data_IF_880408630431
#
_entry.id   IF_880408630431
#
_cell.length_a   1.000
_cell.length_b   1.000
_cell.length_c   1.000
_cell.angle_alpha   90.00
_cell.angle_beta   90.00
_cell.angle_gamma   90.00
#
_symmetry.space_group_name_H-M   'P 1'
#
loop_
_entity.id
_entity.type
_entity.pdbx_description
1 polymer ?
#
# COMPACT_ATOMS: atom_id res chain seq x y z
N UNK A 1 49.67 6.01 -77.87
CA UNK A 1 48.70 6.29 -78.59
C UNK A 1 47.92 6.81 -78.16
N UNK A 2 47.47 7.99 -78.22
CA UNK A 2 46.18 9.30 -77.43
C UNK A 2 45.36 8.48 -77.77
N UNK A 3 44.12 8.06 -76.60
CA UNK A 3 42.87 8.11 -76.90
C UNK A 3 42.45 9.04 -77.57
N UNK A 4 41.33 8.98 -78.41
CA UNK A 4 40.38 9.72 -79.00
C UNK A 4 39.21 9.18 -77.98
N UNK A 5 38.67 10.34 -77.18
CA UNK A 5 37.41 10.21 -76.55
C UNK A 5 36.65 10.95 -77.57
N UNK A 6 35.81 9.62 -77.29
CA UNK A 6 34.73 9.70 -79.05
C UNK A 6 34.09 10.93 -78.45
N UNK A 7 33.38 11.97 -79.32
CA UNK A 7 32.47 12.75 -79.40
C UNK A 7 30.80 12.12 -78.71
N UNK A 8 30.45 12.33 -77.68
CA UNK A 8 29.33 11.43 -76.68
C UNK A 8 28.29 12.31 -77.63
N UNK A 9 27.62 11.28 -78.28
CA UNK A 9 26.15 11.92 -78.99
C UNK A 9 25.28 12.32 -77.73
N UNK A 10 25.09 13.68 -78.12
CA UNK A 10 24.09 14.66 -77.26
C UNK A 10 22.82 13.74 -76.98
N UNK A 11 22.27 13.43 -77.86
CA UNK A 11 21.25 12.30 -78.28
C UNK A 11 20.93 11.35 -77.49
N UNK A 12 22.00 10.83 -76.84
CA UNK A 12 22.04 9.36 -75.56
C UNK A 12 21.80 9.83 -74.42
N UNK A 13 20.51 9.41 -74.38
CA UNK A 13 20.17 9.23 -72.57
C UNK A 13 20.39 8.14 -71.85
N UNK A 14 20.38 7.16 -72.52
CA UNK A 14 21.23 5.82 -71.79
C UNK A 14 21.75 6.08 -70.22
N UNK A 15 22.84 6.89 -70.36
CA UNK A 15 23.60 6.73 -68.89
C UNK A 15 22.36 7.47 -67.98
N UNK A 16 21.12 8.52 -68.65
CA UNK A 16 20.28 9.27 -68.16
C UNK A 16 19.04 7.96 -67.22
N UNK A 17 18.91 7.05 -67.76
CA UNK A 17 18.42 6.08 -67.78
C UNK A 17 18.35 4.66 -67.27
N UNK A 18 20.02 4.83 -67.04
CA UNK A 18 20.43 3.81 -66.24
C UNK A 18 20.47 4.27 -64.32
N UNK A 19 20.78 5.47 -64.38
CA UNK A 19 20.60 6.48 -63.12
C UNK A 19 18.87 6.08 -63.06
N UNK A 20 18.14 6.67 -63.68
CA UNK A 20 16.83 6.58 -63.05
C UNK A 20 16.60 5.20 -62.58
N UNK A 21 17.04 4.16 -63.09
CA UNK A 21 16.65 2.37 -62.97
C UNK A 21 16.95 2.45 -61.71
N UNK A 22 18.53 3.08 -61.18
CA UNK A 22 19.18 2.75 -60.07
C UNK A 22 18.46 3.85 -59.46
N UNK A 23 18.06 4.87 -58.99
CA UNK A 23 17.26 5.45 -58.35
C UNK A 23 15.48 4.73 -58.06
N UNK A 24 15.29 4.08 -59.11
CA UNK A 24 14.06 3.52 -58.58
C UNK A 24 14.52 1.92 -57.86
N UNK A 25 15.40 1.92 -57.76
CA UNK A 25 15.62 0.61 -57.41
C UNK A 25 16.28 1.14 -56.00
N UNK A 26 16.63 2.13 -55.62
CA UNK A 26 16.44 2.52 -54.21
C UNK A 26 15.97 2.37 -53.53
N UNK A 27 14.75 3.54 -54.51
CA UNK A 27 13.06 3.45 -53.60
C UNK A 27 12.55 2.59 -52.89
N UNK A 28 12.50 1.48 -53.85
CA UNK A 28 12.05 0.49 -53.82
C UNK A 28 12.42 -0.39 -52.41
N UNK A 29 13.78 -0.49 -52.19
CA UNK A 29 14.22 -0.48 -50.64
C UNK A 29 13.97 0.24 -49.85
N UNK A 30 13.76 1.49 -50.09
CA UNK A 30 13.88 2.54 -48.83
C UNK A 30 11.76 1.64 -48.56
N UNK A 31 11.28 2.16 -49.42
CA UNK A 31 9.50 1.32 -49.16
C UNK A 31 9.50 0.43 -48.29
N UNK A 32 10.22 -0.34 -48.41
CA UNK A 32 10.23 -2.17 -48.04
C UNK A 32 10.54 -1.59 -46.85
N UNK A 33 11.79 -0.66 -46.72
CA UNK A 33 12.41 -0.55 -44.70
C UNK A 33 11.40 0.16 -44.26
N UNK A 34 10.68 1.13 -44.84
CA UNK A 34 9.64 1.96 -44.18
C UNK A 34 8.22 1.06 -43.88
N UNK A 35 8.13 0.32 -44.54
CA UNK A 35 7.07 -0.96 -43.83
C UNK A 35 7.46 -1.75 -43.16
N UNK A 36 8.58 -2.49 -42.99
CA UNK A 36 9.34 -2.83 -41.85
C UNK A 36 9.09 -2.50 -40.72
N UNK A 37 9.48 -0.80 -40.64
CA UNK A 37 9.26 -0.28 -39.69
C UNK A 37 8.13 0.53 -39.09
N UNK A 38 7.65 0.38 -40.01
CA UNK A 38 5.68 0.74 -39.46
C UNK A 38 5.32 -0.10 -38.59
N UNK A 39 5.69 -1.59 -38.92
CA UNK A 39 5.41 -2.56 -38.23
C UNK A 39 5.56 -2.94 -36.61
N UNK A 40 6.97 -2.99 -36.71
CA UNK A 40 7.80 -2.85 -35.57
C UNK A 40 7.20 -2.01 -34.54
N UNK A 41 7.35 -0.75 -34.99
CA UNK A 41 6.61 0.32 -34.02
C UNK A 41 5.01 -0.37 -33.75
N UNK A 42 4.26 -0.80 -34.59
CA UNK A 42 2.95 -1.09 -34.23
C UNK A 42 2.78 -2.20 -33.04
N UNK A 43 3.88 -3.36 -33.40
CA UNK A 43 3.80 -4.37 -32.27
C UNK A 43 4.66 -3.60 -31.00
N UNK A 44 5.69 -2.61 -31.25
CA UNK A 44 6.12 -2.05 -29.65
C UNK A 44 5.10 -1.13 -29.09
N UNK A 45 4.37 -0.23 -29.91
CA UNK A 45 2.97 0.19 -29.09
C UNK A 45 2.01 -0.56 -28.60
N UNK A 46 1.98 -1.65 -29.43
CA UNK A 46 0.99 -2.74 -28.69
C UNK A 46 1.22 -3.41 -27.17
N UNK A 47 2.69 -3.69 -27.08
CA UNK A 47 2.91 -4.42 -25.85
C UNK A 47 3.42 -2.99 -24.73
N UNK A 48 3.30 -1.90 -25.46
CA UNK A 48 3.60 -0.90 -24.84
C UNK A 48 2.11 -0.84 -24.05
N UNK A 49 1.37 -0.71 -24.49
CA UNK A 49 -0.36 -0.60 -24.17
C UNK A 49 -0.99 -2.02 -22.86
N UNK A 50 -0.42 -2.81 -23.46
CA UNK A 50 -0.62 -3.95 -22.48
C UNK A 50 0.04 -3.88 -21.36
N UNK A 51 1.25 -3.83 -21.22
CA UNK A 51 2.23 -3.44 -20.09
C UNK A 51 1.78 -2.57 -19.33
N UNK A 52 0.93 -0.96 -19.91
CA UNK A 52 0.58 -0.22 -18.87
C UNK A 52 -1.15 -0.41 -18.65
N UNK A 53 -1.85 -1.33 -18.94
CA UNK A 53 -2.98 -1.94 -18.58
C UNK A 53 -2.65 -3.04 -17.42
N UNK A 54 -1.93 -3.71 -17.78
CA UNK A 54 -1.43 -4.51 -16.15
C UNK A 54 -0.68 -3.05 -14.86
N UNK A 55 0.11 -2.52 -15.77
CA UNK A 55 0.10 -1.71 -14.38
C UNK A 55 -0.84 -0.74 -13.41
N UNK A 56 -1.74 -0.28 -14.21
CA UNK A 56 -2.93 0.30 -13.51
C UNK A 56 -3.72 -1.34 -12.92
N UNK A 57 -4.30 -2.38 -13.24
CA UNK A 57 -4.58 -3.28 -12.15
C UNK A 57 -3.89 -3.67 -11.19
N UNK A 58 -2.63 -3.19 -11.49
CA UNK A 58 -1.83 -3.92 -9.90
C UNK A 58 -2.11 -2.67 -8.97
N UNK A 59 -1.53 -0.64 -9.56
CA UNK A 59 -1.67 0.19 -8.91
C UNK A 59 -3.17 0.14 -8.26
N UNK A 60 -3.57 -0.22 -8.74
CA UNK A 60 -5.59 -0.36 -8.19
C UNK A 60 -5.63 -1.17 -7.03
N UNK A 61 -4.61 -2.25 -7.08
CA UNK A 61 -4.85 -3.32 -5.72
C UNK A 61 -4.11 -3.54 -5.01
N UNK A 62 -2.82 -2.24 -5.23
CA UNK A 62 -2.23 -1.90 -4.04
C UNK A 62 -3.06 -0.29 -3.34
N UNK A 63 -3.74 0.08 -4.03
CA UNK A 63 -4.21 1.31 -3.45
C UNK A 63 -5.32 1.01 -2.39
N UNK A 64 -6.12 -0.33 -3.00
CA UNK A 64 -6.98 -1.06 -1.71
C UNK A 64 -5.99 -1.18 -0.76
N UNK A 65 -5.31 -2.44 -0.99
CA UNK A 65 -4.09 -3.24 0.37
C UNK A 65 -3.84 -1.92 1.20
N UNK A 66 -3.04 -0.73 0.52
CA UNK A 66 -2.44 0.67 1.86
C UNK A 66 -4.27 1.16 2.32
N UNK A 67 -5.50 1.24 1.89
CA UNK A 67 -6.28 1.95 2.24
C UNK A 67 -6.43 0.94 3.88
N UNK A 68 -6.76 0.03 3.49
CA UNK A 68 -7.04 -1.41 4.38
C UNK A 68 -5.92 -1.01 5.19
N UNK A 69 -4.58 -1.35 4.78
CA UNK A 69 -3.47 -1.56 6.25
C UNK A 69 -3.83 -0.12 7.04
N UNK A 70 -3.91 1.20 6.46
CA UNK A 70 -4.01 2.51 7.25
C UNK A 70 -4.98 2.06 8.05
N UNK A 71 -6.33 1.56 7.48
CA UNK A 71 -7.48 1.56 8.72
C UNK A 71 -7.05 0.96 9.73
N UNK A 72 -6.09 -0.16 9.37
CA UNK A 72 -6.04 -1.25 10.58
C UNK A 72 -5.01 -0.17 11.24
N UNK A 73 -4.23 0.00 10.75
CA UNK A 73 -2.84 0.76 11.50
C UNK A 73 -3.67 1.81 12.78
N UNK A 74 -4.19 3.10 12.17
CA UNK A 74 -5.21 3.96 12.79
C UNK A 74 -6.59 3.57 13.79
N UNK A 75 -6.11 2.14 13.53
CA UNK A 75 -7.52 1.79 14.65
C UNK A 75 -6.67 0.85 15.77
N UNK A 76 -4.86 0.96 15.75
CA UNK A 76 -4.31 0.66 16.79
C UNK A 76 -4.73 1.57 17.95
N UNK A 77 -4.54 0.85 19.14
CA UNK A 77 -4.58 2.03 20.34
C UNK A 77 -3.26 2.34 20.25
N UNK A 78 -3.88 3.96 20.57
CA UNK A 78 -2.53 4.82 21.15
C UNK A 78 -2.89 4.60 22.59
N UNK A 79 -2.08 4.47 23.09
CA UNK A 79 -1.67 4.21 24.46
C UNK A 79 -2.08 5.28 24.95
N UNK A 80 -2.88 6.09 25.37
CA UNK A 80 -3.92 7.14 26.09
C UNK A 80 -3.55 6.67 27.35
N UNK A 81 -2.40 6.67 28.15
CA UNK A 81 -2.37 6.87 29.72
C UNK A 81 -3.54 7.93 30.24
N UNK A 82 -4.66 7.45 30.93
CA UNK A 82 -5.67 8.47 31.14
C UNK A 82 -4.66 8.82 32.66
N UNK A 83 -3.89 10.25 32.19
CA UNK A 83 -2.74 10.51 32.99
C UNK A 83 -3.61 11.33 34.40
N UNK A 84 -3.58 10.34 35.75
CA UNK A 84 -3.86 10.71 36.69
C UNK A 84 -3.81 9.91 37.83
N UNK A 85 -3.63 10.08 39.51
CA UNK A 85 -3.88 9.41 40.01
C UNK A 85 -4.83 8.57 40.33
N UNK A 86 -5.24 7.76 40.25
CA UNK A 86 -6.50 6.86 41.02
C UNK A 86 -6.81 7.35 42.65
N UNK A 87 -7.78 8.33 42.24
CA UNK A 87 -8.16 8.68 44.10
C UNK A 87 -8.92 7.30 44.44
N UNK A 88 -8.95 7.35 45.71
CA UNK A 88 -9.67 6.44 46.62
C UNK A 88 -10.99 7.38 47.45
N UNK A 89 -11.63 8.08 45.96
CA UNK A 89 -12.71 8.89 46.34
C UNK A 89 -14.31 8.31 46.54
N UNK A 90 -13.95 6.72 45.81
CA UNK A 90 -15.28 6.08 45.70
C UNK A 90 -16.42 6.01 44.82
N UNK A 91 -15.34 7.06 43.79
CA UNK A 91 -16.38 7.51 42.64
C UNK A 91 -15.42 6.07 41.22
N UNK A 92 -16.58 5.32 40.62
CA UNK A 92 -15.63 4.75 39.38
C UNK A 92 -14.64 5.45 38.80
N UNK A 93 -14.08 5.32 37.87
CA UNK A 93 -12.32 5.59 37.13
C UNK A 93 -12.17 4.67 36.32
N UNK A 94 -12.05 4.80 35.18
CA UNK A 94 -11.48 4.59 34.03
C UNK A 94 -10.23 4.63 34.11
N UNK A 95 -9.69 2.89 34.24
CA UNK A 95 -8.02 2.64 34.06
C UNK A 95 -7.22 2.71 32.94
N UNK A 96 -8.22 1.83 32.18
CA UNK A 96 -8.05 1.56 30.43
C UNK A 96 -9.15 1.73 29.81
N UNK A 97 -8.66 1.59 28.57
CA UNK A 97 -10.18 1.63 27.61
C UNK A 97 -9.25 1.49 26.07
N UNK A 98 -9.66 0.30 25.52
CA UNK A 98 -9.65 -0.02 24.39
C UNK A 98 -10.42 0.54 23.41
N UNK A 99 -10.68 1.21 22.35
CA UNK A 99 -11.08 1.67 21.46
C UNK A 99 -10.96 0.98 19.93
N UNK A 100 -10.25 0.52 19.81
CA UNK A 100 -10.00 -0.49 18.64
C UNK A 100 -10.99 -1.33 17.88
N UNK A 101 -10.76 -1.44 16.18
CA UNK A 101 -11.38 -2.39 15.82
C UNK A 101 -11.54 -3.58 15.85
N UNK A 102 -12.68 -3.83 15.80
CA UNK A 102 -12.70 -5.61 16.13
C UNK A 102 -11.48 -6.29 15.17
N UNK A 103 -10.82 -7.02 15.73
CA UNK A 103 -9.64 -8.14 15.30
C UNK A 103 -8.18 -7.91 15.31
N UNK A 104 -8.20 -6.78 16.27
CA UNK A 104 -7.02 -6.31 16.82
C UNK A 104 -6.88 -7.11 18.21
N UNK A 105 -6.71 -8.36 18.52
CA UNK A 105 -6.72 -8.69 19.43
C UNK A 105 -5.26 -8.54 20.17
N UNK A 106 -4.63 -7.57 21.41
CA UNK A 106 -3.31 -7.39 22.07
C UNK A 106 -3.65 -8.11 23.50
N UNK A 107 -2.69 -8.73 24.02
CA UNK A 107 -3.26 -9.15 25.30
C UNK A 107 -2.45 -7.80 25.98
N UNK A 108 -3.48 -7.23 26.80
CA UNK A 108 -2.94 -5.92 27.60
C UNK A 108 -3.03 -6.53 29.34
N UNK A 109 -1.35 -6.47 29.54
CA UNK A 109 -1.09 -6.74 30.93
C UNK A 109 -1.65 -5.51 31.59
N UNK A 110 -3.02 -5.02 32.60
CA UNK A 110 -3.13 -4.19 33.22
C UNK A 110 -2.68 -4.94 34.66
N UNK A 111 -1.39 -3.93 35.31
CA UNK A 111 -0.75 -4.40 37.13
C UNK A 111 -1.47 -2.99 37.55
N UNK A 112 -2.09 -3.17 38.69
CA UNK A 112 -2.38 -2.72 39.66
C UNK A 112 -1.58 -2.85 40.73
N UNK A 113 -1.15 -1.64 41.62
CA UNK A 113 -0.42 -2.15 42.84
C UNK A 113 -1.27 -1.88 44.34
N UNK A 114 -1.09 -2.79 45.09
CA UNK A 114 -2.43 -2.43 46.38
C UNK A 114 -1.56 -2.77 47.46
N UNK A 115 -0.04 -2.11 47.51
CA UNK A 115 1.05 -2.05 48.76
C UNK A 115 0.46 -0.95 49.67
N UNK A 116 -0.31 -0.26 49.33
CA UNK A 116 -0.68 0.85 50.53
C UNK A 116 -2.16 0.34 50.96
N UNK A 117 -3.28 -0.58 50.47
CA UNK A 117 -3.93 -0.89 51.09
C UNK A 117 -4.52 -1.34 52.53
N UNK A 118 -5.23 -0.70 53.07
CA UNK A 118 -5.11 -1.31 54.24
C UNK A 118 -6.71 -2.40 54.55
N UNK A 119 -6.42 -2.94 56.15
CA UNK A 119 -7.59 -3.74 56.08
C UNK A 119 -9.04 -3.58 55.79
N UNK A 120 -9.19 -2.08 55.98
CA UNK A 120 -10.95 -1.67 56.13
C UNK A 120 -11.32 -1.14 54.49
N UNK A 121 -10.37 -1.32 53.85
CA UNK A 121 -10.50 -0.65 52.39
C UNK A 121 -10.80 -1.80 51.39
N UNK A 122 -11.73 -2.07 50.60
CA UNK A 122 -12.73 -2.47 49.16
C UNK A 122 -11.94 -2.28 47.74
N UNK A 123 -11.49 -2.80 46.75
CA UNK A 123 -11.42 -2.48 45.78
C UNK A 123 -11.94 -3.17 44.48
N UNK A 124 -13.00 -2.91 44.08
CA UNK A 124 -13.67 -3.41 42.86
C UNK A 124 -13.68 -3.02 41.44
N UNK A 125 -12.48 -4.08 40.64
CA UNK A 125 -12.55 -3.97 39.22
C UNK A 125 -13.46 -4.27 38.55
N UNK A 126 -13.84 -3.46 37.43
CA UNK A 126 -14.58 -3.86 36.46
C UNK A 126 -14.28 -4.07 35.00
N UNK A 127 -14.29 -5.86 34.48
CA UNK A 127 -14.28 -5.65 33.14
C UNK A 127 -15.22 -4.93 31.94
N UNK A 128 -15.48 -4.07 31.55
CA UNK A 128 -16.27 -3.86 30.24
C UNK A 128 -16.28 -4.32 28.90
N UNK A 129 -17.03 -4.68 28.27
CA UNK A 129 -16.77 -4.80 26.65
C UNK A 129 -18.10 -3.79 25.97
N UNK A 130 -17.72 -3.15 24.82
CA UNK A 130 -18.70 -2.69 23.32
C UNK A 130 -19.16 -3.40 22.93
N UNK A 131 -19.99 -3.69 21.76
CA UNK A 131 -20.00 -4.51 20.21
C UNK A 131 -19.74 -3.29 19.30
N UNK A 132 -20.27 -2.37 19.41
CA UNK A 132 -19.61 -1.78 18.54
C UNK A 132 -18.86 0.20 19.06
N UNK A 133 -17.98 0.44 17.97
CA UNK A 133 -17.42 1.49 18.17
C UNK A 133 -18.28 2.56 18.90
N UNK A 134 -17.97 3.69 19.78
CA UNK A 134 -18.97 4.26 20.45
C UNK A 134 -20.28 4.31 21.35
N UNK A 135 -20.44 2.83 21.26
CA UNK A 135 -21.45 1.92 21.92
C UNK A 135 -21.50 2.02 23.76
N UNK A 136 -22.62 1.64 24.29
CA UNK A 136 -22.60 1.77 25.59
C UNK A 136 -21.60 0.58 26.48
N UNK A 137 -21.08 0.71 27.00
CA UNK A 137 -19.87 -0.37 27.64
C UNK A 137 -21.27 -1.29 28.20
N UNK A 138 -21.07 -2.36 28.45
CA UNK A 138 -22.01 -3.57 29.39
C UNK A 138 -20.98 -4.34 29.77
N UNK A 139 -21.22 -4.73 31.32
CA UNK A 139 -20.27 -5.25 32.27
C UNK A 139 -19.94 -6.97 31.36
N UNK A 140 -18.92 -6.97 31.76
CA UNK A 140 -18.12 -8.34 31.48
C UNK A 140 -17.87 -9.19 32.57
N UNK A 141 -17.25 -8.59 33.32
CA UNK A 141 -16.54 -9.87 34.49
C UNK A 141 -16.23 -8.68 35.59
N UNK A 142 -16.39 -9.38 37.17
CA UNK A 142 -15.99 -8.32 37.92
C UNK A 142 -14.98 -8.73 38.96
N UNK A 143 -14.00 -8.46 39.51
CA UNK A 143 -12.81 -8.73 40.42
C UNK A 143 -13.30 -7.84 42.14
N UNK A 144 -13.58 -8.42 42.79
CA UNK A 144 -13.42 -7.60 44.19
C UNK A 144 -12.31 -8.38 45.35
N UNK A 145 -11.38 -6.84 45.81
CA UNK A 145 -10.81 -7.48 46.99
C UNK A 145 -10.77 -6.31 47.76
N UNK A 146 -11.08 -7.27 48.92
CA UNK A 146 -11.39 -6.52 50.34
C UNK A 146 -10.34 -6.72 50.99
N UNK A 147 -9.72 -5.98 52.15
CA UNK A 147 -8.73 -5.83 53.30
C UNK A 147 -7.07 -5.90 52.55
N UNK A 148 -6.30 -6.64 53.10
CA UNK A 148 -5.05 -6.53 52.43
C UNK A 148 -4.91 -7.95 51.53
N UNK A 149 -4.78 -7.87 50.12
CA UNK A 149 -5.16 -8.70 49.22
C UNK A 149 -3.87 -9.49 49.15
N UNK A 150 -4.12 -10.83 49.10
CA UNK A 150 -3.05 -11.90 48.56
C UNK A 150 -2.45 -11.94 47.50
N UNK A 151 -1.35 -11.56 46.42
CA UNK A 151 -1.74 -12.12 45.38
C UNK A 151 -2.31 -13.56 45.20
N UNK A 152 -3.23 -13.69 43.80
CA UNK A 152 -3.59 -14.78 43.54
C UNK A 152 -2.55 -15.72 43.16
N UNK A 153 -1.28 -15.01 42.30
CA UNK A 153 -0.56 -15.61 41.35
C UNK A 153 0.66 -15.61 42.10
N UNK A 154 1.10 -15.90 43.45
CA UNK A 154 2.32 -16.04 44.28
C UNK A 154 1.89 -17.14 45.07
N UNK A 155 1.98 -18.31 44.99
CA UNK A 155 2.35 -19.32 45.64
C UNK A 155 3.99 -19.60 46.49
#
# INVERSE_FOLDING_TARGET
>A
MSGGEGVRNPADLTPVLDELDDIDAAIAEVLDAIDTLEWILLVTLGNMADTIDAILVDTTAIEIAVNAIRAQTDGLPVLTETGGTITTDGNVQDLYINNAPGGVFRPICVKIDFTNHTAGETVVITTNYRIRAAGGLTLQDTATYAGVPTSPLIK
#
